data_IF_210289028996
#
_entry.id   IF_210289028996
#
_cell.length_a   1.000
_cell.length_b   1.000
_cell.length_c   1.000
_cell.angle_alpha   90.00
_cell.angle_beta   90.00
_cell.angle_gamma   90.00
#
_symmetry.space_group_name_H-M   'P 1'
#
loop_
_entity.id
_entity.type
_entity.pdbx_description
1 polymer ?
#
# COMPACT_ATOMS: atom_id res chain seq x y z
N UNK A 1 -20.63 36.44 -22.49
CA UNK A 1 -19.76 35.73 -23.19
C UNK A 1 -20.08 33.91 -23.35
N UNK A 2 -21.03 33.59 -23.69
CA UNK A 2 -21.83 32.49 -23.48
C UNK A 2 -21.06 30.93 -24.76
N UNK A 3 -20.26 29.88 -24.25
CA UNK A 3 -19.73 28.80 -25.02
C UNK A 3 -20.73 27.58 -24.73
N UNK A 4 -21.63 27.21 -25.81
CA UNK A 4 -22.05 26.03 -25.92
C UNK A 4 -21.50 24.57 -25.44
N UNK A 5 -22.25 23.85 -24.74
CA UNK A 5 -21.48 22.35 -24.83
C UNK A 5 -22.23 21.98 -26.19
N UNK A 6 -21.44 20.53 -26.62
CA UNK A 6 -21.85 19.68 -27.52
C UNK A 6 -22.07 18.32 -26.64
N UNK A 7 -23.40 18.42 -26.76
CA UNK A 7 -23.52 16.11 -25.97
C UNK A 7 -24.20 15.81 -27.76
N UNK A 8 -22.75 14.49 -27.32
CA UNK A 8 -23.14 13.72 -28.62
C UNK A 8 -23.86 12.35 -28.03
N UNK A 9 -24.90 12.13 -28.26
CA UNK A 9 -26.04 11.33 -28.50
C UNK A 9 -25.52 9.91 -29.27
N UNK A 10 -25.26 8.68 -28.78
CA UNK A 10 -25.69 7.24 -29.57
C UNK A 10 -26.36 6.75 -30.03
N UNK A 11 -26.90 6.93 -30.74
CA UNK A 11 -28.46 6.09 -31.01
C UNK A 11 -28.21 4.35 -31.42
N UNK A 12 -29.06 3.65 -30.58
CA UNK A 12 -29.07 2.24 -31.04
C UNK A 12 -30.09 2.17 -32.36
N UNK A 13 -29.62 0.96 -33.58
CA UNK A 13 -30.11 1.25 -33.99
C UNK A 13 -29.92 -0.63 -34.14
N UNK A 14 -31.44 -1.34 -33.81
CA UNK A 14 -32.04 -2.78 -34.01
C UNK A 14 -32.22 -2.52 -35.34
N UNK A 15 -32.28 -3.99 -36.26
CA UNK A 15 -32.99 -4.99 -37.07
C UNK A 15 -32.12 -5.79 -37.82
N UNK A 16 -32.79 -6.82 -38.03
CA UNK A 16 -32.23 -7.69 -38.70
C UNK A 16 -32.88 -9.62 -38.40
N UNK A 17 -34.05 -9.11 -38.57
CA UNK A 17 -34.83 -10.94 -38.87
C UNK A 17 -34.23 -11.61 -39.83
N UNK A 18 -34.33 -13.06 -39.98
CA UNK A 18 -34.27 -13.99 -40.85
C UNK A 18 -35.51 -14.91 -40.95
N UNK A 19 -35.93 -15.02 -42.04
CA UNK A 19 -37.34 -15.91 -41.85
C UNK A 19 -36.97 -17.32 -42.05
N UNK A 20 -38.07 -18.00 -41.33
CA UNK A 20 -38.35 -19.63 -41.88
C UNK A 20 -38.39 -19.98 -42.86
N UNK A 21 -37.88 -20.78 -43.51
CA UNK A 21 -38.36 -21.61 -44.85
C UNK A 21 -38.82 -22.89 -44.28
N UNK A 22 -40.29 -23.34 -44.12
CA UNK A 22 -40.65 -24.45 -44.35
C UNK A 22 -40.67 -25.30 -45.67
N UNK A 23 -40.04 -26.23 -45.94
CA UNK A 23 -40.58 -27.19 -46.97
C UNK A 23 -40.70 -28.51 -46.38
N UNK A 24 -42.43 -28.66 -46.78
CA UNK A 24 -43.16 -30.21 -46.90
C UNK A 24 -42.51 -30.80 -47.77
N UNK A 25 -42.68 -32.25 -47.86
CA UNK A 25 -42.89 -32.73 -48.82
C UNK A 25 -43.10 -34.53 -48.67
N UNK A 26 -44.37 -34.96 -48.22
CA UNK A 26 -45.21 -36.01 -48.21
C UNK A 26 -45.03 -37.11 -49.63
N UNK A 27 -45.68 -38.37 -49.18
CA UNK A 27 -44.70 -39.35 -49.43
C UNK A 27 -45.25 -40.63 -50.59
N UNK A 28 -44.68 -41.55 -50.85
CA UNK A 28 -45.04 -42.60 -51.80
C UNK A 28 -44.95 -44.21 -50.67
N UNK A 29 -46.08 -44.53 -50.43
CA UNK A 29 -45.93 -46.14 -50.07
C UNK A 29 -45.23 -47.01 -51.53
N UNK A 30 -45.12 -47.98 -50.75
CA UNK A 30 -44.77 -49.76 -51.56
C UNK A 30 -44.68 -50.54 -50.71
N UNK A 31 -44.69 -51.59 -50.77
CA UNK A 31 -44.88 -52.46 -49.67
C UNK A 31 -44.27 -54.04 -49.19
N UNK A 32 -43.90 -54.71 -48.39
CA UNK A 32 -43.51 -55.91 -48.58
C UNK A 32 -41.96 -56.21 -48.30
N UNK A 33 -41.84 -56.67 -46.78
CA UNK A 33 -40.21 -58.00 -46.80
C UNK A 33 -40.27 -58.22 -45.23
N UNK A 34 -40.91 -59.24 -44.96
CA UNK A 34 -40.44 -59.58 -43.37
C UNK A 34 -39.21 -60.48 -43.39
N UNK A 35 -38.53 -59.49 -42.39
CA UNK A 35 -37.50 -60.09 -42.09
C UNK A 35 -36.87 -59.87 -40.26
N UNK A 36 -36.98 -61.17 -39.30
CA UNK A 36 -36.22 -61.13 -38.67
C UNK A 36 -35.62 -60.46 -38.04
N UNK A 37 -36.10 -60.31 -36.17
CA UNK A 37 -35.91 -59.25 -35.27
C UNK A 37 -34.02 -59.99 -34.74
N UNK A 38 -33.78 -58.93 -34.91
CA UNK A 38 -32.13 -58.64 -34.27
C UNK A 38 -32.23 -57.54 -33.05
N UNK A 39 -32.25 -57.78 -31.69
CA UNK A 39 -32.00 -57.02 -30.63
C UNK A 39 -30.81 -56.37 -30.82
N UNK A 40 -30.41 -55.44 -31.71
CA UNK A 40 -29.41 -54.51 -30.98
C UNK A 40 -29.60 -53.74 -29.93
N UNK A 41 -28.94 -54.15 -28.80
CA UNK A 41 -29.15 -53.14 -27.49
C UNK A 41 -28.31 -52.24 -28.36
N UNK A 42 -28.81 -51.16 -28.55
CA UNK A 42 -27.89 -49.70 -28.40
C UNK A 42 -27.30 -49.39 -27.34
N UNK A 43 -26.46 -49.74 -26.81
CA UNK A 43 -25.20 -49.32 -25.80
C UNK A 43 -25.46 -47.83 -25.61
N UNK A 44 -26.30 -47.26 -24.85
CA UNK A 44 -25.99 -45.76 -24.55
C UNK A 44 -24.54 -45.91 -24.32
N UNK A 45 -24.03 -44.95 -25.80
CA UNK A 45 -22.81 -44.28 -25.08
C UNK A 45 -22.99 -43.23 -24.03
N UNK A 46 -22.49 -43.50 -23.38
CA UNK A 46 -22.15 -43.02 -21.61
C UNK A 46 -21.39 -41.57 -22.70
N UNK A 47 -22.31 -40.52 -22.79
CA UNK A 47 -21.40 -39.26 -23.15
C UNK A 47 -20.45 -39.04 -22.01
N UNK A 48 -19.38 -39.43 -22.00
CA UNK A 48 -18.47 -39.22 -21.14
C UNK A 48 -18.03 -37.36 -21.73
N UNK A 49 -18.46 -36.70 -20.27
CA UNK A 49 -18.24 -35.14 -20.41
C UNK A 49 -16.78 -35.22 -20.52
N UNK A 50 -16.09 -34.32 -21.10
CA UNK A 50 -15.07 -33.79 -21.56
C UNK A 50 -14.17 -33.05 -20.58
N UNK A 51 -12.97 -33.05 -20.08
CA UNK A 51 -12.67 -32.63 -18.77
C UNK A 51 -13.04 -31.41 -18.38
N UNK A 52 -13.63 -31.34 -17.23
CA UNK A 52 -13.84 -29.77 -16.78
C UNK A 52 -12.09 -29.14 -16.67
N UNK A 53 -12.43 -27.85 -17.48
CA UNK A 53 -11.23 -26.61 -17.44
C UNK A 53 -11.89 -25.34 -16.97
N UNK A 54 -11.08 -24.79 -16.52
CA UNK A 54 -11.13 -23.32 -16.16
C UNK A 54 -11.50 -22.28 -17.54
N UNK A 55 -12.42 -21.81 -17.83
CA UNK A 55 -12.42 -20.88 -19.23
C UNK A 55 -12.48 -19.51 -19.74
N UNK A 56 -12.15 -18.99 -18.16
CA UNK A 56 -12.37 -17.23 -17.49
C UNK A 56 -12.08 -17.15 -16.32
N UNK A 57 -11.21 -15.89 -15.85
CA UNK A 57 -11.50 -15.60 -14.63
C UNK A 57 -11.94 -14.00 -14.84
N UNK A 58 -12.34 -13.35 -13.40
CA UNK A 58 -12.08 -12.16 -13.20
C UNK A 58 -11.69 -11.84 -12.05
N UNK A 59 -10.24 -11.27 -11.57
CA UNK A 59 -9.66 -10.52 -12.29
C UNK A 59 -8.92 -11.34 -13.65
N UNK A 60 -8.51 -10.94 -14.81
CA UNK A 60 -7.54 -11.70 -15.76
C UNK A 60 -6.66 -12.31 -15.05
N UNK A 61 -5.72 -13.44 -15.99
CA UNK A 61 -4.76 -13.95 -15.22
C UNK A 61 -3.64 -13.02 -15.64
N UNK A 62 -2.83 -12.37 -14.96
CA UNK A 62 -1.82 -11.65 -14.99
C UNK A 62 -2.33 -9.79 -15.37
N UNK A 63 -3.59 -9.75 -14.68
CA UNK A 63 -4.36 -8.34 -14.31
C UNK A 63 -3.26 -7.63 -13.83
N UNK A 64 -3.24 -6.29 -13.80
CA UNK A 64 -2.96 -5.22 -12.59
C UNK A 64 -3.36 -4.10 -12.94
N UNK A 65 -3.30 -3.54 -11.52
CA UNK A 65 -4.79 -2.33 -11.18
C UNK A 65 -5.66 -2.40 -10.47
N UNK A 66 -5.55 -3.86 -10.26
CA UNK A 66 -7.50 -4.57 -9.42
C UNK A 66 -7.55 -3.74 -8.56
N UNK A 67 -8.48 -3.25 -8.22
CA UNK A 67 -9.06 -2.75 -7.15
C UNK A 67 -9.18 -3.22 -5.85
N UNK A 68 -8.70 -2.82 -4.21
CA UNK A 68 -8.97 -3.49 -3.56
C UNK A 68 -10.29 -4.27 -2.79
N UNK A 69 -11.50 -3.90 -3.32
CA UNK A 69 -12.07 -4.63 -3.06
C UNK A 69 -13.08 -5.75 -4.25
N UNK A 70 -12.31 -5.98 -5.09
CA UNK A 70 -12.87 -6.58 -6.03
C UNK A 70 -12.92 -8.09 -5.39
N UNK A 71 -14.04 -8.71 -5.98
CA UNK A 71 -13.90 -10.17 -5.96
C UNK A 71 -13.08 -10.49 -6.80
N UNK A 72 -13.77 -11.92 -7.00
CA UNK A 72 -12.77 -13.22 -7.49
C UNK A 72 -13.57 -14.09 -7.99
N UNK A 73 -14.19 -13.60 -9.75
CA UNK A 73 -14.63 -15.19 -10.24
C UNK A 73 -14.25 -15.88 -11.35
N UNK A 74 -14.72 -17.60 -11.00
CA UNK A 74 -13.43 -17.98 -11.98
C UNK A 74 -14.63 -18.93 -12.71
N UNK A 75 -14.84 -19.27 -13.98
CA UNK A 75 -15.82 -19.83 -15.30
C UNK A 75 -15.33 -21.04 -15.44
N UNK A 76 -16.01 -21.76 -15.57
CA UNK A 76 -15.76 -23.26 -15.82
C UNK A 76 -16.46 -23.73 -17.01
N UNK A 77 -15.84 -25.06 -17.76
CA UNK A 77 -16.48 -25.31 -19.16
C UNK A 77 -17.81 -26.06 -18.59
N UNK A 78 -17.81 -26.50 -17.55
CA UNK A 78 -19.15 -27.45 -17.65
C UNK A 78 -19.57 -27.07 -15.93
N UNK A 79 -20.67 -27.54 -15.46
CA UNK A 79 -21.55 -27.05 -14.26
C UNK A 79 -21.15 -27.59 -13.03
N UNK A 80 -20.40 -27.25 -11.73
CA UNK A 80 -19.41 -27.56 -10.79
C UNK A 80 -19.72 -27.53 -9.74
N UNK A 81 -19.72 -28.02 -9.28
CA UNK A 81 -20.03 -27.70 -7.07
C UNK A 81 -19.01 -27.98 -6.27
N UNK A 82 -19.06 -27.08 -5.42
CA UNK A 82 -17.53 -26.62 -4.40
C UNK A 82 -17.42 -27.99 -3.52
N UNK A 83 -18.86 -28.96 -3.18
CA UNK A 83 -18.72 -30.14 -2.21
C UNK A 83 -17.54 -29.76 -1.85
N UNK A 84 -17.71 -28.66 -0.66
CA UNK A 84 -16.77 -28.43 0.61
C UNK A 84 -15.22 -28.36 0.02
N UNK A 85 -14.55 -28.70 -1.08
CA UNK A 85 -13.48 -27.78 -1.80
C UNK A 85 -13.41 -26.46 -1.98
N UNK A 86 -12.15 -25.68 -1.08
CA UNK A 86 -12.22 -24.28 -1.54
C UNK A 86 -10.54 -23.86 -2.32
N UNK A 87 -10.82 -22.75 -3.19
CA UNK A 87 -10.38 -22.31 -3.60
C UNK A 87 -9.33 -21.40 -2.81
N UNK A 88 -8.40 -21.52 -2.81
CA UNK A 88 -6.87 -20.53 -1.79
C UNK A 88 -6.83 -19.71 -2.46
N UNK A 89 -5.79 -18.30 -1.94
CA UNK A 89 -5.35 -17.08 -2.19
C UNK A 89 -4.04 -16.93 -1.13
N UNK A 90 -3.25 -16.83 -2.22
CA UNK A 90 -2.10 -16.41 -1.64
C UNK A 90 -1.19 -15.54 -2.11
N UNK A 91 -1.10 -14.40 -0.54
CA UNK A 91 -1.58 -14.37 0.31
C UNK A 91 -2.93 -14.54 0.62
N UNK A 92 -3.04 -14.97 2.24
CA UNK A 92 -4.15 -15.65 2.48
C UNK A 92 -4.98 -14.43 2.63
N UNK A 93 -6.17 -14.32 2.34
CA UNK A 93 -7.73 -12.79 2.43
C UNK A 93 -8.24 -14.06 2.95
N UNK A 94 -8.73 -13.15 4.20
CA UNK A 94 -10.39 -13.35 4.58
C UNK A 94 -11.77 -13.13 3.50
N UNK A 95 -12.19 -14.29 3.60
CA UNK A 95 -13.82 -14.23 2.59
C UNK A 95 -14.34 -15.89 2.61
N UNK A 96 -15.30 -15.79 1.65
CA UNK A 96 -15.84 -16.98 1.22
C UNK A 96 -16.05 -17.18 -0.04
N UNK A 97 -16.13 -18.58 -0.61
CA UNK A 97 -16.36 -19.02 -2.13
C UNK A 97 -17.70 -19.57 -2.34
N UNK A 98 -18.56 -19.15 -3.02
CA UNK A 98 -19.76 -19.15 -3.46
C UNK A 98 -19.96 -19.69 -4.88
N UNK A 99 -21.18 -20.38 -5.46
CA UNK A 99 -21.80 -20.49 -6.72
C UNK A 99 -22.73 -19.73 -6.52
N UNK A 100 -22.32 -18.90 -8.18
CA UNK A 100 -23.30 -17.70 -8.51
C UNK A 100 -23.64 -18.26 -9.91
N UNK A 101 -23.28 -19.24 -10.60
CA UNK A 101 -24.37 -19.63 -11.67
C UNK A 101 -23.75 -21.32 -11.51
N UNK A 102 -24.54 -22.06 -12.60
CA UNK A 102 -24.31 -23.33 -12.76
C UNK A 102 -22.96 -23.58 -12.95
N UNK A 103 -21.40 -22.74 -13.54
CA UNK A 103 -20.55 -22.89 -14.15
C UNK A 103 -19.87 -22.04 -13.44
N UNK A 104 -20.23 -20.93 -12.76
CA UNK A 104 -19.21 -20.20 -12.35
C UNK A 104 -19.30 -19.86 -10.39
N UNK A 105 -18.32 -19.62 -9.94
CA UNK A 105 -18.23 -19.76 -8.24
C UNK A 105 -17.44 -18.11 -8.39
N UNK A 106 -17.53 -17.71 -7.48
CA UNK A 106 -16.89 -15.95 -6.69
C UNK A 106 -16.40 -16.20 -5.38
N UNK A 107 -15.49 -15.67 -5.16
CA UNK A 107 -14.75 -15.49 -3.93
C UNK A 107 -15.71 -13.76 -3.88
N UNK A 108 -16.03 -13.90 -2.55
CA UNK A 108 -16.34 -12.49 -1.49
C UNK A 108 -15.36 -12.17 -0.81
N UNK A 109 -14.73 -11.17 -1.10
CA UNK A 109 -13.84 -10.51 0.70
C UNK A 109 -14.21 -10.28 1.39
N UNK A 110 -14.08 -10.66 2.64
CA UNK A 110 -14.75 -9.90 3.76
C UNK A 110 -13.28 -9.10 4.55
N UNK A 111 -12.47 -8.86 3.80
CA UNK A 111 -11.50 -7.08 4.07
C UNK A 111 -10.65 -7.19 2.86
N UNK A 112 -10.53 -5.59 2.64
CA UNK A 112 -9.89 -5.71 1.30
C UNK A 112 -8.68 -6.32 1.14
N UNK A 113 -8.26 -6.82 -0.52
CA UNK A 113 -6.96 -6.55 -1.11
C UNK A 113 -5.91 -5.68 -0.37
N UNK A 114 -5.18 -6.24 -0.26
CA UNK A 114 -4.19 -5.43 0.29
C UNK A 114 -3.38 -4.79 -0.27
N UNK A 115 -3.23 -3.48 -0.95
CA UNK A 115 -2.35 -2.54 -2.28
C UNK A 115 -1.28 -3.28 -2.38
N UNK A 116 -0.66 -3.37 -3.74
CA UNK A 116 0.71 -3.72 -4.54
C UNK A 116 0.69 -4.88 -4.08
N UNK A 117 -0.07 -5.97 -3.26
CA UNK A 117 -0.12 -7.21 -3.74
C UNK A 117 0.23 -8.04 -5.00
N UNK A 118 0.57 -8.97 -4.84
CA UNK A 118 0.40 -10.12 -6.29
C UNK A 118 -0.19 -11.09 -5.28
N UNK A 119 -1.55 -11.13 -5.73
CA UNK A 119 -2.40 -12.25 -5.29
C UNK A 119 -2.45 -13.60 -6.34
N UNK A 120 -2.02 -15.29 -5.85
CA UNK A 120 -2.45 -16.18 -6.37
C UNK A 120 -3.22 -16.99 -6.09
N UNK A 121 -4.43 -16.72 -6.83
CA UNK A 121 -5.80 -17.79 -6.85
C UNK A 121 -4.98 -19.21 -7.38
N UNK A 122 -5.71 -20.46 -6.72
CA UNK A 122 -5.25 -21.46 -7.08
C UNK A 122 -6.95 -22.21 -6.79
N UNK A 123 -7.13 -23.19 -7.60
CA UNK A 123 -8.76 -23.76 -7.62
C UNK A 123 -7.96 -25.32 -7.60
N UNK A 124 -8.30 -26.01 -6.75
CA UNK A 124 -7.89 -27.58 -6.71
C UNK A 124 -8.29 -28.07 -7.67
N UNK A 125 -7.71 -29.09 -8.12
CA UNK A 125 -8.12 -30.24 -9.09
C UNK A 125 -7.53 -31.57 -8.67
N UNK A 126 -7.51 -32.50 -9.29
CA UNK A 126 -7.35 -34.03 -9.40
C UNK A 126 -8.76 -34.54 -8.51
N UNK A 127 -8.22 -35.62 -8.12
CA UNK A 127 -9.62 -36.57 -7.67
C UNK A 127 -10.35 -36.00 -6.26
N UNK A 128 -9.60 -35.01 -5.36
CA UNK A 128 -10.14 -34.57 -4.25
C UNK A 128 -10.28 -33.24 -4.79
N UNK A 129 -10.58 -32.51 -6.21
CA UNK A 129 -10.35 -30.88 -6.64
C UNK A 129 -11.63 -30.66 -7.12
N UNK A 130 -11.96 -29.91 -7.21
CA UNK A 130 -13.40 -29.04 -7.82
C UNK A 130 -13.96 -30.37 -8.56
N UNK A 131 -14.97 -30.66 -8.79
CA UNK A 131 -15.65 -31.85 -9.68
C UNK A 131 -17.28 -31.04 -10.40
N UNK A 132 -16.82 -31.23 -11.45
CA UNK A 132 -18.43 -31.11 -12.43
C UNK A 132 -19.69 -31.98 -11.66
N UNK A 133 -21.02 -31.35 -12.15
CA UNK A 133 -21.89 -32.47 -11.47
C UNK A 133 -22.25 -33.33 -12.54
N UNK A 134 -21.51 -33.51 -13.30
CA UNK A 134 -21.55 -34.99 -14.38
C UNK A 134 -20.46 -36.13 -14.33
N UNK A 135 -19.48 -35.55 -13.04
CA UNK A 135 -18.23 -36.46 -13.06
C UNK A 135 -17.42 -36.34 -13.47
N UNK A 136 -17.35 -35.01 -14.08
CA UNK A 136 -15.97 -34.32 -15.04
C UNK A 136 -14.84 -34.09 -13.40
N UNK A 137 -13.98 -34.28 -13.76
CA UNK A 137 -13.06 -33.35 -12.69
C UNK A 137 -11.88 -32.33 -13.58
N UNK A 138 -11.55 -31.62 -12.74
CA UNK A 138 -10.48 -30.81 -13.47
C UNK A 138 -9.26 -31.51 -12.36
N UNK A 139 -8.18 -31.88 -13.85
CA UNK A 139 -7.09 -32.80 -14.18
C UNK A 139 -6.62 -32.78 -12.98
N UNK A 140 -6.03 -31.39 -13.15
CA UNK A 140 -4.72 -30.83 -12.10
C UNK A 140 -5.48 -29.16 -11.52
N UNK A 141 -4.89 -29.06 -10.46
CA UNK A 141 -4.98 -27.45 -9.70
C UNK A 141 -4.71 -26.50 -11.11
N UNK A 142 -5.49 -25.55 -11.05
CA UNK A 142 -5.22 -24.38 -12.22
C UNK A 142 -4.71 -23.09 -10.97
N UNK A 143 -4.10 -22.59 -11.30
CA UNK A 143 -3.69 -21.27 -10.50
C UNK A 143 -3.27 -20.11 -11.62
N UNK A 144 -3.64 -19.14 -11.61
CA UNK A 144 -3.24 -17.59 -11.63
C UNK A 144 -2.77 -16.71 -10.62
N UNK A 145 -2.53 -15.56 -10.91
CA UNK A 145 -1.76 -14.36 -10.41
C UNK A 145 -2.62 -13.11 -10.88
N UNK A 146 -2.69 -11.99 -10.06
CA UNK A 146 -3.05 -10.74 -10.46
C UNK A 146 -2.53 -9.70 -9.19
N UNK A 147 -2.12 -8.81 -10.15
CA UNK A 147 -1.57 -7.77 -8.88
C UNK A 147 -2.59 -6.64 -8.20
N UNK A 148 -2.88 -6.59 -7.33
CA UNK A 148 -3.97 -5.67 -6.96
C UNK A 148 -3.16 -3.76 -6.57
N UNK A 149 -4.04 -3.14 -6.66
CA UNK A 149 -3.77 -1.53 -7.39
C UNK A 149 -2.39 -1.13 -5.95
N UNK A 150 -1.71 0.09 -6.44
CA UNK A 150 -1.01 0.47 -5.42
C UNK A 150 -2.20 1.84 -4.52
N UNK A 151 -1.62 1.94 -3.48
CA UNK A 151 -2.97 2.35 -1.97
C UNK A 151 -2.53 3.82 -2.48
N UNK A 152 -3.56 4.37 -2.56
CA UNK A 152 -3.09 6.16 -2.44
C UNK A 152 -2.60 6.82 -1.64
N UNK A 153 -2.01 7.81 -1.94
CA UNK A 153 -1.24 8.51 -1.08
C UNK A 153 -2.07 9.40 0.09
N UNK A 154 -3.35 9.87 -0.49
CA UNK A 154 -4.81 10.33 0.15
C UNK A 154 -4.94 9.57 1.56
N UNK A 155 -5.11 8.25 1.72
CA UNK A 155 -4.99 7.28 2.00
C UNK A 155 -4.36 7.25 3.30
N UNK A 156 -3.21 6.70 2.53
CA UNK A 156 -2.12 6.41 3.36
C UNK A 156 -1.66 7.89 4.56
N UNK A 157 -2.54 8.70 4.18
CA UNK A 157 -2.57 10.02 4.91
C UNK A 157 -3.21 10.13 5.95
N UNK A 158 -4.80 9.86 5.75
CA UNK A 158 -5.62 9.67 6.11
C UNK A 158 -5.57 8.69 7.43
N UNK A 159 -4.90 7.25 7.31
CA UNK A 159 -4.69 6.31 8.11
C UNK A 159 -3.67 6.64 8.78
N UNK A 160 -2.51 7.16 8.57
CA UNK A 160 -1.55 7.70 9.31
C UNK A 160 -2.33 8.82 10.46
N UNK A 161 -2.50 10.28 9.95
CA UNK A 161 -3.54 10.75 10.80
C UNK A 161 -4.43 10.21 12.04
N UNK A 162 -5.40 9.21 11.50
CA UNK A 162 -6.34 8.54 12.60
C UNK A 162 -5.03 7.85 13.58
N UNK A 163 -3.96 7.13 13.05
CA UNK A 163 -3.25 6.32 14.07
C UNK A 163 -2.10 7.52 14.84
N UNK A 164 -2.70 8.91 15.01
CA UNK A 164 -1.68 9.89 15.32
C UNK A 164 -0.14 10.23 14.94
N UNK A 165 0.35 9.44 13.67
CA UNK A 165 1.36 9.49 13.09
C UNK A 165 1.74 11.26 12.54
N UNK A 166 0.94 11.89 12.24
CA UNK A 166 0.54 12.72 11.78
C UNK A 166 0.51 14.24 12.49
N UNK A 167 1.09 15.47 12.80
CA UNK A 167 0.49 16.65 13.22
C UNK A 167 -0.63 17.03 12.21
N UNK A 168 -1.38 16.36 11.65
CA UNK A 168 -2.72 16.46 11.34
C UNK A 168 -3.76 15.81 11.86
N UNK A 169 -5.03 16.01 12.03
CA UNK A 169 -6.25 14.76 12.40
C UNK A 169 -6.95 15.32 10.78
N UNK A 170 -7.54 13.91 11.02
CA UNK A 170 -8.29 13.66 9.86
C UNK A 170 -9.99 13.30 10.57
N UNK A 171 -10.39 14.26 9.92
CA UNK A 171 -12.00 13.91 10.21
C UNK A 171 -13.06 13.65 8.87
N UNK A 172 -13.32 12.44 8.90
CA UNK A 172 -14.33 11.73 7.55
C UNK A 172 -15.75 12.54 7.86
N UNK A 173 -16.18 13.27 6.12
CA UNK A 173 -17.41 13.62 6.45
C UNK A 173 -18.33 12.86 6.37
N UNK A 174 -18.45 11.28 6.29
CA UNK A 174 -19.39 10.45 6.10
C UNK A 174 -19.34 9.14 7.05
N UNK A 175 -20.30 8.18 6.86
CA UNK A 175 -20.31 6.94 7.41
C UNK A 175 -19.46 6.15 7.50
N UNK A 176 -18.57 5.58 8.37
CA UNK A 176 -17.46 4.47 7.57
C UNK A 176 -17.74 3.55 6.61
N UNK A 177 -16.77 3.38 5.72
CA UNK A 177 -16.67 2.42 4.92
C UNK A 177 -17.12 1.13 4.84
N UNK A 178 -17.71 0.55 3.94
CA UNK A 178 -17.84 -0.77 3.74
C UNK A 178 -16.34 -1.59 4.36
N UNK A 179 -16.33 -2.60 5.20
CA UNK A 179 -14.77 -2.96 5.51
C UNK A 179 -13.69 -3.41 4.30
N UNK A 180 -13.99 -4.23 3.24
CA UNK A 180 -13.73 -4.42 1.77
C UNK A 180 -13.61 -2.88 1.10
N UNK A 181 -13.45 -2.02 1.83
CA UNK A 181 -13.41 -0.38 1.04
C UNK A 181 -12.44 0.13 1.79
N UNK A 182 -11.87 -0.43 3.20
CA UNK A 182 -11.25 0.53 3.82
C UNK A 182 -10.13 1.15 3.45
N UNK A 183 -9.25 0.39 2.01
CA UNK A 183 -8.26 0.63 1.65
C UNK A 183 -8.14 1.79 0.59
N UNK A 184 -9.59 2.46 0.06
CA UNK A 184 -9.90 3.17 -0.28
C UNK A 184 -9.96 4.46 0.46
N UNK A 185 -9.30 5.87 -0.30
CA UNK A 185 -9.61 7.18 0.26
C UNK A 185 -11.02 7.43 0.50
N UNK A 186 -10.95 8.34 2.20
CA UNK A 186 -12.04 8.87 2.40
C UNK A 186 -12.75 9.91 2.22
N UNK A 187 -14.22 10.90 1.96
CA UNK A 187 -14.16 12.21 1.67
C UNK A 187 -13.78 12.85 3.37
N UNK A 188 -13.61 13.31 3.19
CA UNK A 188 -12.97 14.73 4.42
C UNK A 188 -12.24 15.56 4.84
N UNK A 189 -11.70 16.09 6.19
CA UNK A 189 -11.01 17.28 6.18
C UNK A 189 -9.67 16.93 6.79
N UNK A 190 -8.66 17.49 6.75
CA UNK A 190 -7.58 17.56 7.32
C UNK A 190 -7.67 18.77 7.95
N UNK A 191 -7.21 18.81 9.60
CA UNK A 191 -6.77 19.87 9.94
C UNK A 191 -5.35 19.71 11.03
N UNK A 192 -4.64 21.09 11.14
CA UNK A 192 -3.77 20.66 12.18
C UNK A 192 -3.78 20.73 13.75
N UNK A 193 -3.27 20.13 14.11
CA UNK A 193 -3.70 19.76 15.67
C UNK A 193 -3.34 20.96 16.94
N UNK A 194 -2.21 21.65 16.34
CA UNK A 194 -1.61 22.65 17.06
C UNK A 194 -1.58 23.63 15.93
N UNK A 195 -2.06 24.93 16.23
CA UNK A 195 -2.17 26.48 16.17
C UNK A 195 -0.58 26.65 16.00
N UNK A 196 0.29 26.32 16.77
CA UNK A 196 1.48 27.16 17.13
C UNK A 196 2.45 26.53 16.35
N UNK A 197 2.58 25.04 15.73
CA UNK A 197 3.49 24.48 14.63
C UNK A 197 3.85 25.90 13.90
N UNK A 198 5.50 25.74 13.57
CA UNK A 198 5.98 26.78 13.31
C UNK A 198 5.69 26.63 11.67
N UNK A 199 5.89 27.91 10.43
CA UNK A 199 5.74 27.56 8.92
C UNK A 199 6.98 27.14 8.16
N UNK A 200 7.91 27.05 8.70
CA UNK A 200 8.58 25.95 8.16
C UNK A 200 8.29 24.42 8.19
N UNK A 201 7.20 24.18 8.98
CA UNK A 201 6.65 22.78 8.61
C UNK A 201 5.07 22.60 8.23
N UNK A 202 4.48 23.73 8.59
CA UNK A 202 3.36 23.64 7.79
C UNK A 202 2.86 23.80 6.75
N UNK A 203 3.80 24.84 5.54
CA UNK A 203 4.01 24.82 4.26
C UNK A 203 4.75 23.90 3.73
N UNK A 204 4.95 22.95 4.47
CA UNK A 204 5.52 21.24 3.23
C UNK A 204 4.54 20.20 3.10
N UNK A 205 3.09 20.46 3.98
CA UNK A 205 2.49 19.71 3.77
C UNK A 205 1.30 20.10 2.19
N UNK A 206 1.44 18.70 2.10
CA UNK A 206 0.53 18.28 0.82
C UNK A 206 -0.28 16.95 0.46
N UNK A 207 -1.45 17.44 0.67
CA UNK A 207 -2.83 16.69 0.41
C UNK A 207 -2.50 15.68 -0.79
N UNK A 208 -2.72 13.75 -0.15
CA UNK A 208 -2.34 13.01 -1.20
C UNK A 208 -1.29 13.19 -2.34
N UNK A 209 -0.17 14.20 -1.69
CA UNK A 209 0.96 14.03 -2.41
C UNK A 209 2.02 13.52 -1.26
N UNK A 210 3.13 12.83 -1.80
CA UNK A 210 4.78 12.57 -1.08
C UNK A 210 5.27 13.47 -0.66
N UNK A 211 5.39 13.81 1.02
CA UNK A 211 6.25 15.08 1.22
C UNK A 211 7.05 14.49 2.64
N UNK A 212 7.35 15.49 3.10
CA UNK A 212 8.22 15.21 4.23
C UNK A 212 8.16 14.72 5.30
N UNK A 213 6.60 15.41 5.72
CA UNK A 213 5.39 15.11 6.91
C UNK A 213 5.10 13.98 6.63
N UNK A 214 4.60 13.40 5.63
CA UNK A 214 4.29 12.19 5.23
C UNK A 214 5.48 10.86 5.59
N UNK A 215 6.24 11.02 4.94
CA UNK A 215 7.30 9.77 5.13
C UNK A 215 8.12 10.38 6.62
N UNK A 216 8.24 11.34 7.39
CA UNK A 216 8.35 11.03 8.69
C UNK A 216 7.71 10.48 9.63
N UNK A 217 5.95 10.28 8.98
CA UNK A 217 5.08 9.65 9.88
C UNK A 217 5.13 8.49 9.19
N UNK A 218 5.66 7.77 8.24
CA UNK A 218 5.50 6.63 7.28
C UNK A 218 6.59 5.83 8.17
N UNK A 219 7.60 6.29 8.32
CA UNK A 219 8.93 5.85 9.31
C UNK A 219 8.87 5.70 10.48
N UNK A 220 8.26 6.28 11.15
CA UNK A 220 7.67 6.56 12.54
C UNK A 220 6.56 5.34 13.02
N UNK A 221 6.05 5.37 11.78
CA UNK A 221 4.88 4.03 11.84
C UNK A 221 5.14 2.58 11.56
N UNK A 222 6.32 2.80 10.78
CA UNK A 222 7.05 1.60 10.25
C UNK A 222 8.35 0.84 11.55
N UNK A 223 8.95 1.84 11.95
CA UNK A 223 9.63 1.67 13.04
C UNK A 223 8.90 1.06 14.52
N UNK A 224 7.71 1.35 14.71
CA UNK A 224 6.67 1.01 15.89
C UNK A 224 5.57 -0.70 15.11
N UNK A 225 5.67 -0.75 14.20
CA UNK A 225 4.84 -1.71 13.75
C UNK A 225 6.00 -3.10 13.30
N UNK A 226 7.39 -2.51 13.74
CA UNK A 226 8.48 -3.65 13.81
C UNK A 226 8.93 -3.82 12.40
N UNK A 227 8.77 -3.10 10.68
CA UNK A 227 9.44 -3.11 9.53
C UNK A 227 10.05 -2.20 9.41
N UNK A 228 10.35 -2.59 8.19
CA UNK A 228 11.75 -1.62 7.85
C UNK A 228 11.32 -0.25 7.20
N UNK A 229 12.19 0.52 8.04
CA UNK A 229 12.17 1.77 7.65
C UNK A 229 12.95 2.94 6.56
N UNK A 230 11.88 2.51 5.53
CA UNK A 230 12.44 2.85 4.04
C UNK A 230 11.54 4.37 3.72
N UNK A 231 10.32 4.24 4.13
CA UNK A 231 9.24 5.50 4.22
C UNK A 231 8.50 5.03 2.43
N UNK A 232 8.85 3.64 2.12
CA UNK A 232 7.52 3.05 1.37
C UNK A 232 6.56 2.37 1.61
N UNK A 233 5.47 2.53 0.99
CA UNK A 233 4.30 2.21 1.58
C UNK A 233 4.01 0.87 1.01
N UNK A 234 4.66 -0.14 1.04
CA UNK A 234 4.74 -1.02 0.90
C UNK A 234 3.87 -2.33 1.32
N UNK A 235 3.13 -3.36 0.88
CA UNK A 235 2.43 -4.36 1.08
C UNK A 235 2.24 -4.46 2.48
N UNK A 236 3.43 -4.85 2.80
CA UNK A 236 4.03 -4.69 4.94
C UNK A 236 2.92 -3.43 5.74
N UNK A 237 3.36 -2.39 4.73
CA UNK A 237 2.45 -1.16 5.66
C UNK A 237 1.14 -1.25 5.63
N UNK A 238 0.82 -1.19 3.71
CA UNK A 238 -0.79 -1.76 3.53
C UNK A 238 -1.61 -2.71 4.94
N UNK A 239 -0.41 -3.40 5.01
CA UNK A 239 -1.01 -4.91 5.75
C UNK A 239 -0.75 -4.38 7.48
N UNK A 240 -0.70 -3.48 7.62
CA UNK A 240 -0.43 -3.35 8.80
C UNK A 240 -1.49 -2.38 9.49
N UNK A 241 -1.60 -1.23 8.46
CA UNK A 241 -2.46 0.21 8.14
C UNK A 241 -4.22 -0.41 8.45
N UNK A 242 -4.53 -1.84 7.55
CA UNK A 242 -5.48 -2.08 7.33
C UNK A 242 -5.76 -3.32 8.21
N UNK A 243 -5.01 -3.91 8.66
CA UNK A 243 -5.23 -4.92 9.63
C UNK A 243 -6.31 -4.87 10.73
N UNK A 244 -7.09 -5.66 11.87
CA UNK A 244 -7.79 -5.59 12.54
C UNK A 244 -7.53 -4.55 13.48
N UNK A 245 -5.89 -4.50 14.23
CA UNK A 245 -5.52 -4.02 15.59
C UNK A 245 -4.48 -3.13 14.88
N UNK A 246 -4.62 -1.98 13.83
CA UNK A 246 -3.16 -1.17 13.87
C UNK A 246 -2.71 -0.08 15.18
N UNK A 247 -1.56 -0.33 14.94
CA UNK A 247 -0.51 -0.02 16.30
C UNK A 247 -1.10 2.10 16.03
N UNK A 248 -2.02 2.22 16.78
CA UNK A 248 -1.78 3.77 16.50
C UNK A 248 -0.71 4.59 17.69
N UNK A 249 -0.05 5.69 17.51
CA UNK A 249 1.45 6.04 18.44
C UNK A 249 0.61 6.97 19.64
N UNK A 250 1.16 6.98 20.85
CA UNK A 250 0.67 7.67 22.02
C UNK A 250 1.96 8.63 22.37
N UNK A 251 3.46 8.80 21.55
CA UNK A 251 4.03 9.89 22.07
C UNK A 251 3.75 10.90 21.03
N UNK A 252 4.72 12.02 21.98
CA UNK A 252 4.38 13.34 21.33
C UNK A 252 4.86 13.16 20.05
N UNK A 253 4.58 14.45 19.57
CA UNK A 253 4.49 14.76 17.92
C UNK A 253 5.94 15.89 18.28
N UNK A 254 7.33 15.39 17.50
CA UNK A 254 8.43 16.07 17.89
C UNK A 254 9.09 16.34 16.31
N UNK A 255 9.69 18.32 16.21
CA UNK A 255 9.98 18.62 15.17
C UNK A 255 10.98 19.23 15.67
N UNK A 256 11.90 19.13 15.12
CA UNK A 256 13.32 19.86 14.87
C UNK A 256 13.70 21.24 14.09
N UNK A 257 13.82 22.16 14.52
CA UNK A 257 14.24 23.53 13.53
C UNK A 257 15.48 23.68 13.60
N UNK A 258 16.83 23.58 12.98
CA UNK A 258 17.42 24.46 12.81
C UNK A 258 18.21 25.72 12.44
N UNK A 259 18.82 26.79 12.85
CA UNK A 259 19.14 27.83 12.12
C UNK A 259 20.62 27.73 12.19
N UNK A 260 21.03 27.86 11.26
CA UNK A 260 22.58 28.61 10.58
C UNK A 260 22.26 30.33 10.72
N UNK A 261 21.46 30.91 11.26
CA UNK A 261 21.68 32.33 11.32
C UNK A 261 22.47 32.36 12.56
N UNK A 262 23.46 33.35 12.93
CA UNK A 262 24.59 33.47 13.42
C UNK A 262 23.78 34.08 15.13
N UNK A 263 23.88 33.97 16.06
CA UNK A 263 24.66 32.89 16.44
C UNK A 263 23.80 31.48 16.39
N UNK A 264 24.20 30.39 15.36
CA UNK A 264 23.86 29.11 15.20
C UNK A 264 22.79 28.29 16.17
N UNK A 265 21.73 27.65 16.21
CA UNK A 265 21.04 27.50 17.32
C UNK A 265 20.19 26.45 17.12
N UNK A 266 19.16 25.43 17.91
CA UNK A 266 17.99 24.57 17.70
C UNK A 266 16.99 25.03 18.32
N UNK A 267 15.67 24.55 17.93
CA UNK A 267 14.82 24.05 18.47
C UNK A 267 14.25 23.01 18.23
N UNK A 268 13.85 22.47 19.50
CA UNK A 268 12.58 21.46 19.49
C UNK A 268 11.49 21.90 19.95
N UNK A 269 10.30 21.28 18.89
CA UNK A 269 8.94 21.52 19.17
C UNK A 269 8.22 20.22 20.11
N UNK A 270 7.54 19.91 20.78
CA UNK A 270 7.00 18.78 21.04
C UNK A 270 5.23 19.45 21.58
N UNK A 271 4.75 18.42 20.35
CA UNK A 271 3.12 19.07 20.26
C UNK A 271 2.78 20.28 20.00
N UNK A 272 3.95 21.11 19.17
CA UNK A 272 3.18 22.38 18.18
C UNK A 272 3.85 23.29 19.07
N UNK A 273 4.44 22.96 20.33
CA UNK A 273 5.53 24.41 21.39
C UNK A 273 6.40 23.77 21.10
N UNK A 274 6.90 25.22 21.29
CA UNK A 274 8.33 25.32 21.49
C UNK A 274 8.74 24.84 22.62
N UNK A 275 9.63 23.16 23.03
CA UNK A 275 9.87 22.69 24.27
C UNK A 275 11.35 23.15 25.06
N UNK A 276 11.85 23.09 23.95
CA UNK A 276 13.46 23.21 23.93
C UNK A 276 14.66 24.47 22.64
N UNK A 277 14.35 25.41 23.58
CA UNK A 277 15.01 26.93 22.49
C UNK A 277 16.22 27.53 22.75
N UNK A 278 16.70 27.95 21.71
CA UNK A 278 18.24 28.60 21.74
C UNK A 278 19.23 27.28 21.90
N UNK A 279 19.11 26.01 21.67
CA UNK A 279 20.22 25.13 22.11
C UNK A 279 21.38 25.43 21.19
N UNK A 280 22.55 26.34 21.05
CA UNK A 280 23.90 26.64 20.55
C UNK A 280 23.80 25.10 19.98
N UNK A 281 24.07 25.41 18.50
CA UNK A 281 24.99 23.98 17.18
C UNK A 281 25.84 24.45 16.81
N UNK A 282 26.53 23.92 15.92
CA UNK A 282 27.74 24.15 15.27
C UNK A 282 26.88 23.48 13.72
N UNK A 283 26.95 24.27 12.81
CA UNK A 283 26.68 23.32 11.34
C UNK A 283 27.85 23.27 10.37
N UNK A 284 27.61 22.58 9.29
CA UNK A 284 28.80 22.57 8.26
C UNK A 284 29.66 23.88 7.93
N UNK A 285 31.40 23.96 8.15
CA UNK A 285 31.92 24.71 7.22
C UNK A 285 31.68 24.91 5.87
N UNK A 286 32.03 26.34 5.22
CA UNK A 286 31.38 26.41 3.84
C UNK A 286 32.31 25.48 2.80
N UNK A 287 33.00 24.83 3.13
CA UNK A 287 33.02 23.77 2.02
C UNK A 287 32.68 21.99 2.25
N UNK A 288 31.87 22.24 3.05
CA UNK A 288 30.96 20.66 3.97
C UNK A 288 29.96 21.38 4.64
N UNK A 289 29.06 22.15 3.90
CA UNK A 289 27.85 23.11 4.10
C UNK A 289 26.84 21.82 4.82
N UNK A 290 26.34 21.67 5.88
CA UNK A 290 24.88 21.77 6.47
C UNK A 290 23.74 21.37 5.42
N UNK A 291 22.87 20.67 4.70
CA UNK A 291 22.05 21.08 3.55
C UNK A 291 20.79 21.67 4.09
N UNK A 292 20.69 22.91 3.57
CA UNK A 292 19.15 23.22 3.73
C UNK A 292 18.01 22.07 3.08
N UNK A 293 16.97 22.00 4.09
CA UNK A 293 15.50 21.32 3.63
C UNK A 293 14.90 20.95 5.21
N UNK A 294 14.27 19.98 4.62
CA UNK A 294 13.58 19.02 6.07
C UNK A 294 13.70 17.67 5.51
N UNK A 295 14.17 17.11 6.21
CA UNK A 295 14.41 15.70 6.49
C UNK A 295 14.30 14.72 7.44
N UNK A 296 13.75 13.62 7.22
CA UNK A 296 12.97 12.55 8.53
C UNK A 296 14.28 12.22 8.86
N UNK A 297 14.35 12.28 10.54
CA UNK A 297 15.82 10.99 11.42
C UNK A 297 15.34 9.66 10.73
N UNK A 298 16.71 8.92 9.87
CA UNK A 298 16.40 7.51 9.57
C UNK A 298 17.30 6.63 9.76
N UNK A 299 18.64 6.95 11.09
CA UNK A 299 18.56 5.94 11.92
C UNK A 299 18.95 6.74 13.40
N UNK A 300 19.02 6.14 14.46
CA UNK A 300 18.94 6.78 15.57
C UNK A 300 20.09 5.79 16.44
N UNK A 301 21.39 6.47 17.22
CA UNK A 301 22.52 5.68 17.43
C UNK A 301 22.64 6.18 18.31
N UNK A 302 22.82 5.55 19.95
CA UNK A 302 23.45 6.08 21.03
C UNK A 302 25.33 6.64 21.46
N UNK A 303 26.03 5.76 20.40
CA UNK A 303 26.94 5.86 20.00
C UNK A 303 26.85 5.76 18.40
N UNK A 304 28.11 6.27 17.85
CA UNK A 304 28.39 5.90 16.14
C UNK A 304 29.64 6.69 16.02
N UNK A 305 30.45 5.43 15.26
CA UNK A 305 31.81 5.83 14.43
C UNK A 305 31.80 6.37 13.34
N UNK A 306 32.39 7.77 13.07
CA UNK A 306 32.30 8.78 12.27
C UNK A 306 33.68 8.83 11.38
N UNK A 307 33.57 8.73 10.61
CA UNK A 307 34.86 8.41 9.51
C UNK A 307 34.96 9.47 8.09
N UNK A 308 35.52 10.13 7.65
CA UNK A 308 35.62 10.64 6.83
C UNK A 308 36.60 11.34 6.22
N UNK A 309 36.67 12.38 5.48
CA UNK A 309 37.72 13.57 5.31
C UNK A 309 37.31 14.77 5.31
N UNK A 310 38.15 15.51 6.04
CA UNK A 310 38.01 17.29 6.58
C UNK A 310 38.27 18.08 5.23
N UNK A 311 37.31 18.95 4.82
CA UNK A 311 37.40 20.15 4.02
C UNK A 311 39.55 20.44 3.36
N UNK A 312 39.90 20.02 4.61
CA UNK A 312 41.25 20.16 4.02
C UNK A 312 42.66 19.08 3.45
N UNK A 313 41.59 17.95 3.22
CA UNK A 313 41.64 16.28 2.56
C UNK A 313 42.24 15.64 4.03
N UNK A 314 42.74 16.17 5.12
CA UNK A 314 42.98 15.15 6.54
C UNK A 314 42.12 14.48 6.21
N UNK A 315 42.37 13.21 7.33
CA UNK A 315 41.11 11.71 7.54
C UNK A 315 41.31 11.96 9.15
N UNK A 316 39.28 12.12 9.63
CA UNK A 316 39.20 11.82 11.02
C UNK A 316 38.45 10.46 10.72
N UNK A 317 38.43 10.06 12.10
CA UNK A 317 37.89 8.60 12.74
C UNK A 317 37.46 8.42 14.15
N UNK A 318 36.35 8.95 14.41
CA UNK A 318 35.87 9.55 15.73
C UNK A 318 34.62 8.30 16.08
N UNK A 319 35.20 7.12 16.90
CA UNK A 319 34.86 5.98 17.09
C UNK A 319 33.73 5.94 18.29
N UNK A 320 33.30 7.08 18.85
CA UNK A 320 32.36 7.16 19.75
C UNK A 320 31.62 8.50 20.26
N UNK A 321 30.74 8.64 18.50
CA UNK A 321 30.34 10.15 18.75
C UNK A 321 29.16 9.83 19.11
N UNK A 322 28.51 10.61 20.13
CA UNK A 322 27.59 10.03 21.53
C UNK A 322 26.09 10.72 20.92
N UNK A 323 25.01 9.83 20.62
CA UNK A 323 23.78 10.57 20.47
C UNK A 323 23.30 10.90 19.20
N UNK A 324 23.91 10.13 18.26
CA UNK A 324 23.76 10.68 16.28
C UNK A 324 22.04 9.92 16.45
N UNK A 325 21.48 11.22 15.58
CA UNK A 325 20.34 11.07 15.27
C UNK A 325 20.76 11.63 13.57
N UNK A 326 20.87 10.59 12.67
CA UNK A 326 21.12 11.15 11.38
C UNK A 326 20.06 11.23 10.15
N UNK A 327 19.81 12.22 9.53
CA UNK A 327 18.75 13.06 8.93
C UNK A 327 18.87 13.10 7.14
N UNK A 328 20.23 13.14 7.18
CA UNK A 328 20.61 13.71 5.35
C UNK A 328 22.06 12.89 5.15
N UNK A 329 22.19 12.04 4.43
CA UNK A 329 23.16 11.16 4.16
C UNK A 329 23.98 11.27 5.71
N UNK A 330 25.48 11.60 5.52
CA UNK A 330 26.12 11.65 6.93
C UNK A 330 25.64 12.55 7.74
N UNK A 331 25.04 13.58 7.27
CA UNK A 331 24.92 14.64 8.08
C UNK A 331 24.04 13.85 9.49
N UNK A 332 23.89 14.12 10.86
CA UNK A 332 23.50 13.86 12.14
C UNK A 332 23.22 15.11 13.54
N UNK A 333 22.22 15.19 13.95
CA UNK A 333 22.59 15.44 15.09
C UNK A 333 22.93 14.96 16.26
N UNK A 334 24.22 15.52 16.71
CA UNK A 334 25.39 14.69 18.00
C UNK A 334 25.52 15.51 18.49
N UNK A 335 26.67 14.43 19.89
CA UNK A 335 27.39 15.64 20.99
C UNK A 335 28.38 15.39 20.65
N UNK A 336 29.02 16.39 20.04
CA UNK A 336 30.58 16.50 19.77
C UNK A 336 31.19 18.30 21.21
N UNK A 337 32.74 17.09 21.39
CA UNK A 337 33.11 18.76 21.99
C UNK A 337 33.83 19.58 21.89
N UNK A 338 33.18 20.63 21.73
CA UNK A 338 34.16 22.04 20.88
C UNK A 338 34.17 23.10 22.22
N UNK A 339 35.14 23.72 22.02
CA UNK A 339 35.24 25.08 23.03
C UNK A 339 34.27 26.05 22.97
N UNK A 340 33.34 26.22 22.46
CA UNK A 340 32.39 27.33 21.79
C UNK A 340 31.55 26.37 20.67
N UNK A 341 29.85 26.76 21.03
CA UNK A 341 29.18 26.63 19.32
C UNK A 341 28.15 28.02 19.51
N UNK A 342 27.29 27.64 18.22
CA UNK A 342 26.87 28.77 17.42
C UNK A 342 27.56 29.37 16.28
N UNK A 343 28.29 28.53 15.89
CA UNK A 343 28.95 29.33 14.55
C UNK A 343 29.16 27.86 13.39
N UNK A 344 29.49 27.88 12.37
CA UNK A 344 30.51 26.65 11.56
C UNK A 344 31.25 26.15 11.59
N UNK A 345 31.46 24.76 12.10
CA UNK A 345 32.80 24.21 12.58
C UNK A 345 32.68 22.66 12.26
N UNK A 346 31.68 22.05 11.91
CA UNK A 346 31.32 20.50 11.47
C UNK A 346 31.43 20.48 9.96
N UNK A 347 32.00 18.77 9.64
CA UNK A 347 32.03 18.45 8.16
C UNK A 347 30.51 18.46 7.42
N UNK A 348 29.56 18.87 8.29
CA UNK A 348 28.21 18.62 7.70
C UNK A 348 26.90 18.20 8.66
N UNK A 349 27.58 18.21 9.89
CA UNK A 349 26.63 17.69 11.25
C UNK A 349 26.13 18.89 11.73
N UNK A 350 24.70 18.33 13.02
CA UNK A 350 24.85 19.74 13.57
C UNK A 350 25.28 19.54 14.67
N UNK A 351 26.44 19.70 15.56
CA UNK A 351 27.00 19.72 16.35
C UNK A 351 26.44 19.91 17.44
N UNK A 352 26.63 19.42 18.68
CA UNK A 352 25.99 20.47 20.43
C UNK A 352 26.48 19.77 21.14
N UNK A 353 26.66 20.46 22.33
CA UNK A 353 27.39 19.58 23.83
C UNK A 353 26.96 18.62 24.17
N UNK A 354 27.53 17.47 24.32
CA UNK A 354 27.81 16.03 24.73
C UNK A 354 26.00 15.94 25.87
N UNK A 355 25.93 16.88 26.86
CA UNK A 355 24.47 17.27 27.51
C UNK A 355 23.26 17.46 26.78
N UNK A 356 23.41 18.20 25.78
CA UNK A 356 22.03 19.06 24.91
C UNK A 356 21.60 17.70 24.27
N UNK A 357 22.92 16.81 23.49
CA UNK A 357 22.58 15.98 22.67
C UNK A 357 22.01 14.67 23.05
N UNK A 358 21.76 14.69 24.38
CA UNK A 358 21.98 13.33 25.33
C UNK A 358 20.42 13.33 25.83
N UNK A 359 20.12 14.91 26.36
CA UNK A 359 18.86 15.22 26.12
C UNK A 359 17.47 15.51 25.46
N UNK A 360 18.01 15.66 24.12
CA UNK A 360 17.66 15.77 22.72
C UNK A 360 17.17 14.41 22.20
N UNK A 361 18.49 13.84 21.72
CA UNK A 361 18.28 12.28 21.50
C UNK A 361 16.81 11.94 21.70
N UNK A 362 16.25 11.29 23.06
CA UNK A 362 15.07 10.78 23.15
C UNK A 362 14.09 11.22 22.48
N UNK A 363 14.20 12.21 22.28
CA UNK A 363 13.20 13.04 21.26
C UNK A 363 13.39 13.08 20.09
N UNK A 364 14.44 12.43 19.23
CA UNK A 364 14.49 12.34 18.12
C UNK A 364 14.38 11.12 17.08
N UNK A 365 13.33 10.46 17.67
CA UNK A 365 13.70 8.96 17.20
C UNK A 365 13.59 9.23 15.57
N UNK A 366 13.63 7.92 15.12
CA UNK A 366 13.87 7.60 13.23
C UNK A 366 11.93 8.18 13.22
N UNK A 367 11.88 8.92 11.65
CA UNK A 367 10.63 9.72 11.91
C UNK A 367 10.79 11.01 12.08
N UNK A 368 11.19 11.59 13.15
CA UNK A 368 11.56 12.88 13.78
C UNK A 368 12.13 13.97 12.44
N UNK A 369 11.19 14.83 12.01
CA UNK A 369 11.88 16.17 11.31
C UNK A 369 12.83 16.79 11.54
N UNK A 370 13.54 16.90 10.99
CA UNK A 370 14.78 18.06 11.29
C UNK A 370 14.80 18.91 9.82
N UNK A 371 14.23 20.15 10.13
CA UNK A 371 14.24 21.24 9.09
C UNK A 371 15.66 22.11 9.42
N UNK A 372 17.02 22.42 8.16
CA UNK A 372 17.60 23.26 8.56
C UNK A 372 17.33 24.16 7.77
N UNK A 373 17.89 25.95 7.93
CA UNK A 373 17.72 26.86 7.30
C UNK A 373 18.71 27.91 7.82
N UNK A 374 19.02 28.42 6.69
CA UNK A 374 19.98 29.44 6.98
C UNK A 374 20.25 30.82 5.70
#
# INVERSE_FOLDING_TARGET
>A
MIILGSVVLITLASSGGYALSVSASSPTSGPGGRSTAAHHQRQKKHDQAGPLTVVDSSPEPNATGVASDSGITVDFSAPVTLNGVTPTLSPEVTGTWQSVSATSIEFIPSAPLIPTVTETVTIPGGPSGIAGTHGATLDSSYSFRFGVANGDMLRLQQLLAQLNYLPLDFTPSGPPPPVTETAMDQPGTFSWRWSTLPPNLTSLWTQGQSNAITRGALMSFQLNNHLDTDAEPGPKVWGALLGPDPVATTGTYNYVLVSKTLPENLTLYEDGAPAYTNIPVNTGVAKAVTADGTFPVFEHLTSSRMVGTNPDGTHYDDPHVPWASYFNGGDALHGFVRASYGFPQSDGCVEMSISNAGMLWPLTPVGTLVTVEG
#
